data_IF_200108739420
#
_entry.id   IF_200108739420
#
_cell.length_a   1.000
_cell.length_b   1.000
_cell.length_c   1.000
_cell.angle_alpha   90.00
_cell.angle_beta   90.00
_cell.angle_gamma   90.00
#
_symmetry.space_group_name_H-M   'P 1'
#
loop_
_entity.id
_entity.type
_entity.pdbx_description
1 polymer ?
#
# COMPACT_ATOMS: atom_id res chain seq x y z
N UNK A 1 -41.03 54.12 -18.57
CA UNK A 1 -42.35 53.32 -18.06
C UNK A 1 -42.65 52.64 -18.80
N UNK A 2 -43.58 53.04 -20.10
CA UNK A 2 -44.19 52.48 -21.41
C UNK A 2 -42.71 51.50 -21.86
N UNK A 3 -41.82 52.04 -22.19
CA UNK A 3 -40.53 51.16 -22.77
C UNK A 3 -40.09 49.50 -22.09
N UNK A 4 -39.74 49.75 -20.84
CA UNK A 4 -39.82 48.34 -19.80
C UNK A 4 -40.97 47.65 -20.04
N UNK A 5 -42.57 48.26 -19.80
CA UNK A 5 -43.61 47.20 -19.68
C UNK A 5 -43.59 46.55 -21.34
N UNK A 6 -43.32 47.16 -22.71
CA UNK A 6 -43.36 46.95 -24.01
C UNK A 6 -41.98 45.50 -23.87
N UNK A 7 -40.93 46.15 -23.87
CA UNK A 7 -39.96 44.74 -23.97
C UNK A 7 -39.92 43.87 -22.99
N UNK A 8 -40.83 44.04 -21.66
CA UNK A 8 -41.28 42.64 -20.88
C UNK A 8 -42.41 41.71 -21.92
N UNK A 9 -43.21 42.36 -22.64
CA UNK A 9 -43.95 41.65 -23.17
C UNK A 9 -43.50 41.20 -24.50
N UNK A 10 -42.88 41.47 -24.68
CA UNK A 10 -41.69 41.30 -25.87
C UNK A 10 -41.09 40.01 -25.43
N UNK A 11 -40.57 40.27 -24.33
CA UNK A 11 -39.62 38.79 -23.59
C UNK A 11 -40.43 37.44 -23.50
N UNK A 12 -41.52 38.44 -22.67
CA UNK A 12 -43.05 37.18 -21.99
C UNK A 12 -43.24 36.31 -23.74
N UNK A 13 -43.60 36.57 -24.64
CA UNK A 13 -44.19 36.35 -26.21
C UNK A 13 -42.53 35.27 -26.36
N UNK A 14 -41.78 35.98 -26.28
CA UNK A 14 -39.91 34.61 -26.67
C UNK A 14 -40.03 33.62 -25.77
N UNK A 15 -40.14 33.75 -24.48
CA UNK A 15 -40.08 32.65 -23.34
C UNK A 15 -41.62 31.76 -23.57
N UNK A 16 -42.61 32.21 -24.22
CA UNK A 16 -43.79 31.60 -24.66
C UNK A 16 -43.20 30.50 -25.22
N UNK A 17 -42.97 31.13 -26.33
CA UNK A 17 -42.59 30.44 -27.49
C UNK A 17 -41.13 29.34 -27.62
N UNK A 18 -40.67 30.12 -26.65
CA UNK A 18 -39.39 28.70 -26.24
C UNK A 18 -39.38 27.55 -25.60
N UNK A 19 -40.44 28.20 -24.41
CA UNK A 19 -41.37 27.13 -23.73
C UNK A 19 -42.25 26.15 -24.12
N UNK A 20 -43.02 26.47 -25.45
CA UNK A 20 -43.65 25.48 -26.23
C UNK A 20 -42.62 24.57 -27.42
N UNK A 21 -41.87 25.45 -28.11
CA UNK A 21 -40.88 24.28 -28.66
C UNK A 21 -39.70 23.79 -28.03
N UNK A 22 -39.86 23.76 -26.95
CA UNK A 22 -38.77 22.94 -26.21
C UNK A 22 -38.58 21.60 -26.06
N UNK A 23 -37.82 20.39 -25.70
CA UNK A 23 -37.93 19.19 -25.65
C UNK A 23 -38.12 18.91 -24.21
N UNK A 24 -38.25 19.80 -22.84
CA UNK A 24 -38.11 19.60 -21.61
C UNK A 24 -39.32 19.44 -21.71
N UNK A 25 -39.91 18.40 -21.11
CA UNK A 25 -41.41 17.79 -20.72
C UNK A 25 -41.86 18.21 -19.68
N UNK A 26 -43.22 18.78 -19.84
CA UNK A 26 -43.54 19.38 -18.99
C UNK A 26 -43.86 20.89 -18.99
N UNK A 27 -42.63 21.57 -19.40
CA UNK A 27 -42.99 22.98 -19.50
C UNK A 27 -43.80 23.49 -20.55
N UNK A 28 -43.87 23.13 -21.78
CA UNK A 28 -45.29 23.53 -22.24
C UNK A 28 -46.80 22.82 -22.03
N UNK A 29 -46.91 22.82 -21.04
CA UNK A 29 -47.99 22.51 -20.38
C UNK A 29 -48.41 23.77 -19.60
N UNK A 30 -46.94 24.30 -18.69
CA UNK A 30 -46.82 25.26 -17.63
C UNK A 30 -47.50 26.62 -18.06
N UNK A 31 -46.91 26.81 -19.77
CA UNK A 31 -46.88 27.89 -20.19
C UNK A 31 -47.86 28.07 -21.27
N UNK A 32 -48.53 27.17 -21.56
CA UNK A 32 -49.55 27.39 -22.78
C UNK A 32 -50.76 27.71 -22.50
N UNK A 33 -51.59 28.56 -23.12
CA UNK A 33 -52.30 29.45 -22.13
C UNK A 33 -53.76 28.47 -22.78
N UNK A 34 -53.74 27.80 -23.72
CA UNK A 34 -55.28 26.69 -23.79
C UNK A 34 -55.60 25.76 -22.78
N UNK A 35 -54.83 25.35 -21.54
CA UNK A 35 -55.00 24.76 -20.61
C UNK A 35 -55.77 25.58 -19.46
N UNK A 36 -56.25 24.87 -18.71
CA UNK A 36 -57.16 26.00 -17.25
C UNK A 36 -56.06 25.87 -16.21
N UNK A 37 -56.53 27.09 -15.79
CA UNK A 37 -54.83 27.56 -14.05
C UNK A 37 -54.72 26.45 -13.17
N UNK A 38 -55.52 25.48 -12.99
CA UNK A 38 -55.83 24.19 -12.20
C UNK A 38 -54.50 23.30 -12.99
N UNK A 39 -54.88 22.99 -13.79
CA UNK A 39 -53.70 21.87 -14.84
C UNK A 39 -52.64 22.57 -14.86
N UNK A 40 -51.76 24.09 -15.19
CA UNK A 40 -50.80 24.30 -14.55
C UNK A 40 -49.79 24.29 -13.75
N UNK A 41 -50.87 24.71 -12.78
CA UNK A 41 -50.23 24.36 -11.16
C UNK A 41 -49.79 22.91 -10.92
N UNK A 42 -50.81 22.06 -11.58
CA UNK A 42 -50.85 20.55 -11.21
C UNK A 42 -49.33 20.20 -11.69
N UNK A 43 -49.05 20.57 -12.97
CA UNK A 43 -48.03 20.57 -14.12
C UNK A 43 -46.67 21.24 -13.63
N UNK A 44 -46.83 22.50 -12.80
CA UNK A 44 -46.03 22.81 -12.52
C UNK A 44 -45.25 22.48 -11.45
N UNK A 45 -46.24 21.99 -10.36
CA UNK A 45 -45.71 21.37 -8.67
C UNK A 45 -45.10 19.88 -9.90
N UNK A 46 -45.50 19.23 -10.32
CA UNK A 46 -44.98 17.33 -10.71
C UNK A 46 -43.86 17.82 -11.31
N UNK A 47 -43.48 18.84 -12.37
CA UNK A 47 -42.23 19.36 -13.01
C UNK A 47 -41.35 19.85 -12.00
N UNK A 48 -41.86 20.66 -11.30
CA UNK A 48 -40.69 20.90 -10.20
C UNK A 48 -40.21 20.00 -9.00
N UNK A 49 -41.32 18.99 -8.78
CA UNK A 49 -40.77 17.67 -8.08
C UNK A 49 -40.19 16.91 -8.51
N UNK A 50 -39.98 16.55 -10.10
CA UNK A 50 -39.05 16.01 -10.75
C UNK A 50 -37.77 16.57 -11.18
N UNK A 51 -37.49 18.28 -11.19
CA UNK A 51 -36.73 18.35 -11.37
C UNK A 51 -35.29 18.05 -9.75
N UNK A 52 -36.45 18.34 -8.63
CA UNK A 52 -35.78 18.29 -7.62
C UNK A 52 -35.64 17.03 -7.15
N UNK A 53 -35.93 15.73 -7.72
CA UNK A 53 -35.55 14.51 -7.61
C UNK A 53 -34.36 14.39 -8.81
N UNK A 54 -34.42 14.86 -9.92
CA UNK A 54 -33.05 14.35 -10.87
C UNK A 54 -31.90 15.26 -10.10
N UNK A 55 -32.12 16.22 -9.81
CA UNK A 55 -30.66 16.95 -9.14
C UNK A 55 -30.74 16.15 -7.85
N UNK A 56 -30.82 15.68 -7.07
CA UNK A 56 -30.28 15.03 -5.75
C UNK A 56 -30.08 13.55 -6.29
N UNK A 57 -30.77 13.25 -7.27
CA UNK A 57 -29.97 11.33 -7.92
C UNK A 57 -28.28 12.15 -8.53
N UNK A 58 -28.27 13.02 -9.28
CA UNK A 58 -27.39 12.87 -10.15
C UNK A 58 -26.10 13.80 -9.33
N UNK A 59 -26.29 14.15 -7.85
CA UNK A 59 -25.40 14.51 -6.51
C UNK A 59 -25.42 13.06 -6.38
N UNK A 60 -26.33 12.04 -5.71
CA UNK A 60 -26.13 11.05 -5.28
C UNK A 60 -25.13 9.77 -6.03
N UNK A 61 -25.40 10.01 -7.19
CA UNK A 61 -24.56 9.27 -8.09
C UNK A 61 -23.27 9.84 -8.18
N UNK A 62 -23.01 11.52 -8.01
CA UNK A 62 -21.58 11.91 -7.89
C UNK A 62 -20.89 11.33 -7.19
N UNK A 63 -21.41 11.26 -5.88
CA UNK A 63 -20.87 11.12 -4.62
C UNK A 63 -20.56 9.16 -4.57
N UNK A 64 -21.35 8.45 -4.95
CA UNK A 64 -21.08 7.31 -5.46
C UNK A 64 -19.94 7.05 -5.63
N UNK A 65 -19.42 7.83 -7.04
CA UNK A 65 -18.68 7.75 -8.07
C UNK A 65 -17.21 8.49 -7.13
N UNK A 66 -17.51 8.90 -6.28
CA UNK A 66 -15.94 9.61 -5.88
C UNK A 66 -15.57 8.71 -4.28
N UNK A 67 -16.63 8.21 -3.97
CA UNK A 67 -15.97 7.72 -2.45
C UNK A 67 -16.14 5.71 -3.01
N UNK A 68 -17.10 5.17 -3.96
CA UNK A 68 -16.39 4.00 -4.31
C UNK A 68 -16.67 3.67 -5.89
N UNK A 69 -15.56 4.57 -6.22
CA UNK A 69 -15.28 3.95 -7.20
C UNK A 69 -14.94 2.66 -7.74
N UNK A 70 -14.62 1.82 -7.02
CA UNK A 70 -13.86 0.32 -6.97
C UNK A 70 -13.97 -0.95 -6.85
N UNK A 71 -14.79 -1.45 -7.13
CA UNK A 71 -15.94 -3.13 -6.90
C UNK A 71 -14.30 -3.74 -6.91
N UNK A 72 -13.96 -4.61 -6.05
CA UNK A 72 -12.95 -5.75 -5.93
C UNK A 72 -13.82 -6.73 -6.26
N UNK A 73 -13.80 -7.75 -7.02
CA UNK A 73 -14.39 -9.07 -7.28
C UNK A 73 -13.65 -10.48 -6.66
N UNK A 74 -13.48 -10.59 -5.96
CA UNK A 74 -12.52 -11.74 -5.21
C UNK A 74 -13.29 -12.99 -5.98
N UNK A 75 -12.45 -13.11 -7.08
CA UNK A 75 -13.15 -14.77 -7.29
C UNK A 75 -11.79 -15.97 -6.97
N UNK A 76 -12.52 -16.99 -6.51
CA UNK A 76 -11.93 -18.30 -6.56
C UNK A 76 -11.73 -18.94 -8.10
N UNK A 77 -10.05 -18.98 -8.25
CA UNK A 77 -9.43 -19.25 -9.71
C UNK A 77 -9.53 -20.55 -9.11
N UNK A 78 -10.04 -21.59 -10.26
CA UNK A 78 -10.15 -23.37 -10.17
C UNK A 78 -8.76 -23.49 -10.77
N UNK A 79 -7.48 -24.33 -9.79
CA UNK A 79 -6.41 -24.85 -9.65
C UNK A 79 -6.34 -25.46 -10.84
N UNK A 80 -7.38 -26.43 -11.22
CA UNK A 80 -7.01 -27.43 -12.13
C UNK A 80 -7.36 -26.88 -13.72
N UNK A 81 -7.76 -25.51 -13.39
CA UNK A 81 -7.84 -24.63 -14.79
C UNK A 81 -6.65 -23.82 -15.35
N UNK A 82 -6.26 -23.33 -14.53
CA UNK A 82 -4.63 -22.72 -15.00
C UNK A 82 -3.49 -23.35 -14.67
N UNK A 83 -2.30 -23.40 -14.74
CA UNK A 83 -1.32 -23.64 -14.25
C UNK A 83 -0.68 -22.46 -13.62
N UNK A 84 -0.41 -23.30 -11.85
CA UNK A 84 0.04 -22.32 -10.91
C UNK A 84 1.39 -22.26 -11.41
N UNK A 85 1.92 -21.23 -10.96
CA UNK A 85 3.58 -20.81 -10.62
C UNK A 85 3.59 -21.13 -9.06
N UNK A 86 4.89 -22.08 -9.28
CA UNK A 86 5.25 -22.25 -7.74
C UNK A 86 6.19 -21.27 -7.46
N UNK A 87 5.65 -20.44 -6.12
CA UNK A 87 6.52 -19.22 -5.41
C UNK A 87 8.01 -19.60 -5.75
N UNK A 88 8.87 -18.66 -5.22
CA UNK A 88 10.13 -18.45 -5.01
C UNK A 88 10.18 -18.77 -3.48
N UNK A 89 10.86 -19.90 -2.79
CA UNK A 89 10.59 -20.28 -1.46
C UNK A 89 12.52 -19.97 -1.20
N UNK A 90 12.32 -18.98 -0.09
CA UNK A 90 13.91 -18.47 0.51
C UNK A 90 14.27 -19.40 1.68
N UNK A 91 14.74 -20.06 1.93
CA UNK A 91 14.78 -20.82 3.44
C UNK A 91 16.27 -20.18 3.82
N UNK A 92 16.39 -19.72 4.83
CA UNK A 92 17.53 -19.11 6.03
C UNK A 92 17.67 -20.11 6.90
N UNK A 93 18.90 -20.61 7.43
CA UNK A 93 19.34 -20.94 8.99
C UNK A 93 19.07 -19.85 9.41
N UNK A 94 19.04 -20.33 11.16
CA UNK A 94 18.45 -19.09 11.83
C UNK A 94 19.47 -19.93 12.96
N UNK A 95 20.38 -18.57 13.62
CA UNK A 95 20.96 -18.17 14.83
C UNK A 95 20.68 -18.42 15.89
N UNK A 96 21.36 -19.13 16.96
CA UNK A 96 21.23 -19.04 18.25
C UNK A 96 22.42 -18.58 19.34
N UNK A 97 21.75 -17.82 20.11
CA UNK A 97 23.17 -16.70 20.78
C UNK A 97 23.66 -17.54 22.02
N UNK A 98 22.94 -18.80 22.20
CA UNK A 98 23.80 -20.01 23.34
C UNK A 98 24.57 -21.70 22.13
N UNK A 99 24.34 -21.06 20.97
CA UNK A 99 24.58 -22.23 20.43
C UNK A 99 26.08 -22.23 19.85
N UNK A 100 27.36 -23.12 20.22
CA UNK A 100 28.56 -22.83 19.71
C UNK A 100 28.89 -23.37 18.41
N UNK A 101 29.17 -22.62 17.93
CA UNK A 101 29.44 -22.88 15.82
C UNK A 101 31.12 -22.55 16.38
N UNK A 102 31.69 -24.26 15.62
CA UNK A 102 32.74 -24.45 15.42
C UNK A 102 33.78 -23.59 14.18
N UNK A 103 33.18 -23.33 13.70
CA UNK A 103 33.25 -21.98 12.07
C UNK A 103 33.65 -20.78 13.13
N UNK A 104 32.57 -20.37 13.80
CA UNK A 104 32.93 -18.72 14.96
C UNK A 104 33.71 -18.70 15.61
N UNK A 105 34.10 -19.90 16.26
CA UNK A 105 35.18 -20.38 17.59
C UNK A 105 36.50 -20.24 16.94
N UNK A 106 36.78 -20.83 15.47
CA UNK A 106 37.99 -21.02 15.07
C UNK A 106 38.30 -19.70 14.44
N UNK A 107 37.48 -18.70 13.89
CA UNK A 107 38.08 -17.38 13.53
C UNK A 107 37.80 -16.59 15.01
N UNK A 108 37.21 -16.41 15.70
CA UNK A 108 37.46 -15.67 17.12
C UNK A 108 38.98 -16.11 17.25
N UNK A 109 39.20 -17.39 17.81
CA UNK A 109 40.70 -17.94 18.26
C UNK A 109 41.85 -17.24 17.53
N UNK A 110 41.33 -17.23 15.86
CA UNK A 110 42.49 -16.32 15.36
C UNK A 110 42.57 -15.44 15.16
N UNK A 111 41.80 -13.99 15.71
CA UNK A 111 41.92 -12.85 16.39
C UNK A 111 42.82 -12.90 17.55
N UNK A 112 43.02 -13.92 18.32
CA UNK A 112 43.66 -13.90 19.60
C UNK A 112 45.47 -13.46 19.39
N UNK A 113 46.13 -12.40 19.52
CA UNK A 113 47.44 -12.03 19.37
C UNK A 113 48.55 -12.51 20.19
N UNK A 114 47.93 -12.54 21.65
CA UNK A 114 48.79 -13.64 22.23
C UNK A 114 48.08 -14.01 23.42
N UNK A 115 48.54 -15.47 23.89
CA UNK A 115 48.23 -16.48 24.75
C UNK A 115 47.31 -16.22 25.86
N UNK A 116 47.68 -14.42 26.77
CA UNK A 116 47.18 -14.24 27.38
C UNK A 116 45.99 -13.48 27.65
N UNK A 117 45.39 -13.15 26.27
CA UNK A 117 44.30 -12.67 25.55
C UNK A 117 42.90 -13.11 26.38
N UNK A 118 42.13 -12.51 26.76
CA UNK A 118 41.00 -13.40 27.18
C UNK A 118 40.16 -13.44 26.19
N UNK A 119 39.01 -14.42 26.06
CA UNK A 119 38.30 -14.36 25.31
C UNK A 119 36.91 -13.59 25.36
N UNK A 120 36.48 -12.82 24.17
CA UNK A 120 35.99 -11.50 24.52
C UNK A 120 34.43 -12.25 23.85
N UNK A 121 33.05 -12.50 24.73
CA UNK A 121 31.90 -13.12 24.38
C UNK A 121 31.21 -11.87 24.04
N UNK A 122 31.73 -10.50 23.89
CA UNK A 122 30.61 -9.55 23.42
C UNK A 122 31.07 -9.75 22.20
N UNK A 123 32.51 -9.95 21.89
CA UNK A 123 33.37 -10.23 20.39
C UNK A 123 32.42 -11.31 19.37
N UNK A 124 32.04 -12.36 20.50
CA UNK A 124 31.58 -13.49 19.51
C UNK A 124 29.81 -13.44 19.57
N UNK A 125 28.85 -12.51 20.06
CA UNK A 125 27.39 -12.25 20.23
C UNK A 125 27.28 -11.03 19.09
N UNK A 126 28.67 -10.42 19.01
CA UNK A 126 28.87 -9.13 17.73
C UNK A 126 28.49 -9.87 16.49
N UNK A 127 29.59 -11.16 16.58
CA UNK A 127 29.66 -11.94 15.26
C UNK A 127 28.35 -12.24 14.58
N UNK A 128 27.75 -13.24 15.80
CA UNK A 128 26.68 -14.14 15.63
C UNK A 128 25.68 -13.03 15.24
N UNK A 129 25.58 -11.97 15.16
CA UNK A 129 24.47 -11.35 14.86
C UNK A 129 24.34 -10.73 13.67
N UNK A 130 25.76 -10.41 13.06
CA UNK A 130 26.57 -10.08 11.69
C UNK A 130 26.16 -11.29 10.91
N UNK A 131 26.39 -12.62 11.46
CA UNK A 131 26.40 -13.96 10.83
C UNK A 131 25.11 -14.36 10.35
N UNK A 132 23.99 -14.09 11.47
CA UNK A 132 22.77 -14.99 11.35
C UNK A 132 21.49 -13.43 11.46
N UNK A 133 20.79 -13.36 10.27
CA UNK A 133 19.75 -12.27 10.37
C UNK A 133 18.60 -12.32 11.03
N UNK A 134 18.21 -13.73 11.60
CA UNK A 134 17.11 -13.59 12.95
C UNK A 134 17.57 -12.75 14.18
N UNK A 135 19.27 -13.01 14.26
CA UNK A 135 19.80 -11.87 15.55
C UNK A 135 20.19 -10.60 14.97
N UNK A 136 19.68 -9.95 13.63
CA UNK A 136 20.25 -8.83 13.38
C UNK A 136 19.33 -7.60 13.79
N UNK A 137 20.34 -6.77 14.94
CA UNK A 137 19.47 -6.17 15.33
C UNK A 137 20.14 -4.39 15.56
N UNK A 138 20.19 -3.26 15.09
CA UNK A 138 20.85 -2.22 14.63
C UNK A 138 21.36 -1.67 15.91
N UNK A 139 20.30 -1.45 16.70
CA UNK A 139 20.22 -0.73 18.68
C UNK A 139 21.24 -1.55 18.92
N UNK A 140 21.39 -2.91 19.11
CA UNK A 140 22.25 -4.19 19.71
C UNK A 140 23.61 -3.81 18.62
N UNK A 141 23.58 -4.00 17.65
CA UNK A 141 24.92 -3.89 16.97
C UNK A 141 26.22 -2.77 16.96
N UNK A 142 25.31 -1.44 17.15
CA UNK A 142 26.24 0.13 17.66
C UNK A 142 26.99 -0.31 18.77
N UNK A 143 26.44 -0.89 19.70
CA UNK A 143 27.43 -0.42 21.34
C UNK A 143 28.33 -1.70 21.20
N UNK A 144 27.89 -3.41 20.88
CA UNK A 144 29.25 -4.07 21.26
C UNK A 144 30.45 -3.72 21.02
N UNK A 145 30.90 -3.66 19.47
CA UNK A 145 32.06 -3.38 19.25
C UNK A 145 32.52 -1.50 19.34
N UNK A 146 31.54 -0.90 19.82
CA UNK A 146 32.25 0.25 20.66
C UNK A 146 33.07 0.51 21.47
N UNK A 147 33.20 -0.23 22.67
CA UNK A 147 34.46 -0.59 23.53
C UNK A 147 35.45 -0.84 23.15
N UNK A 148 35.76 -1.65 22.48
CA UNK A 148 36.45 -3.01 21.42
C UNK A 148 37.47 -1.96 20.66
N UNK A 149 36.94 -0.58 19.95
CA UNK A 149 37.50 -0.12 18.77
C UNK A 149 38.70 0.16 19.52
N UNK A 150 39.28 0.56 20.36
CA UNK A 150 40.45 1.01 21.01
C UNK A 150 40.97 0.16 21.97
N UNK A 151 41.15 -0.97 22.03
CA UNK A 151 41.93 -1.42 22.56
C UNK A 151 43.36 -2.23 22.53
N UNK A 152 43.90 -2.25 23.41
CA UNK A 152 45.42 -2.58 23.20
C UNK A 152 45.59 -4.12 23.88
N UNK A 153 45.18 -4.79 24.96
CA UNK A 153 45.22 -5.61 25.82
C UNK A 153 43.36 -7.16 25.51
N UNK A 154 43.26 -6.42 24.61
CA UNK A 154 41.31 -6.79 24.28
C UNK A 154 41.34 -7.49 23.24
N UNK A 155 40.29 -8.49 22.51
CA UNK A 155 40.13 -8.97 21.00
C UNK A 155 39.39 -7.71 20.50
N UNK A 156 39.83 -7.35 19.66
CA UNK A 156 39.13 -6.53 18.61
C UNK A 156 37.93 -6.96 17.68
N UNK A 157 36.55 -5.92 17.22
CA UNK A 157 36.16 -6.15 16.50
C UNK A 157 36.79 -6.35 15.01
N UNK A 158 36.14 -7.23 14.46
CA UNK A 158 36.58 -7.04 12.89
C UNK A 158 35.56 -6.31 12.44
N UNK A 159 36.26 -5.63 11.28
CA UNK A 159 35.37 -4.08 10.30
C UNK A 159 34.90 -5.11 9.03
N UNK A 160 36.02 -5.85 9.13
CA UNK A 160 35.61 -6.27 7.09
C UNK A 160 35.62 -8.08 7.20
N UNK A 161 35.36 -8.74 6.30
CA UNK A 161 35.22 -9.92 5.82
C UNK A 161 34.21 -10.92 6.47
N UNK A 162 33.31 -10.16 6.59
CA UNK A 162 32.00 -10.80 7.62
C UNK A 162 31.07 -11.30 6.51
N UNK A 163 30.94 -11.11 5.29
CA UNK A 163 30.86 -12.22 4.10
C UNK A 163 31.65 -13.25 4.20
N UNK A 164 32.85 -13.52 4.52
CA UNK A 164 33.23 -14.38 4.12
C UNK A 164 33.55 -15.19 5.28
N UNK A 165 33.53 -15.00 6.70
CA UNK A 165 32.72 -14.96 7.81
C UNK A 165 31.55 -16.09 8.24
N UNK A 166 30.68 -15.36 7.51
CA UNK A 166 29.22 -15.70 7.37
C UNK A 166 29.08 -17.04 6.53
N UNK A 167 30.08 -17.35 5.40
CA UNK A 167 29.79 -18.24 4.69
C UNK A 167 31.00 -19.76 5.09
N UNK A 168 31.46 -19.70 5.81
CA UNK A 168 32.31 -20.35 7.14
C UNK A 168 31.45 -20.64 8.23
N UNK A 169 30.95 -19.88 8.81
CA UNK A 169 30.18 -20.07 9.83
C UNK A 169 28.40 -21.04 9.59
N UNK A 170 27.47 -20.46 8.71
CA UNK A 170 26.21 -20.95 8.21
C UNK A 170 26.74 -22.35 7.05
N UNK A 171 25.51 -22.91 7.51
CA UNK A 171 25.25 -24.09 7.21
C UNK A 171 25.12 -24.28 5.60
N UNK A 172 25.86 -24.80 4.46
CA UNK A 172 25.85 -24.76 2.86
C UNK A 172 24.39 -25.10 2.78
N UNK A 173 23.99 -25.00 1.14
CA UNK A 173 22.95 -25.38 0.54
C UNK A 173 22.78 -26.75 1.10
N UNK A 174 23.73 -27.98 0.74
CA UNK A 174 23.74 -29.39 0.60
C UNK A 174 23.66 -29.91 2.69
N UNK A 175 23.77 -29.35 3.40
CA UNK A 175 23.20 -29.62 5.08
C UNK A 175 22.04 -28.81 5.44
N UNK A 176 21.55 -28.48 4.43
CA UNK A 176 19.73 -27.34 4.69
C UNK A 176 19.24 -28.05 4.07
N UNK A 177 19.41 -28.71 2.49
CA UNK A 177 18.69 -29.05 1.52
C UNK A 177 18.48 -30.83 1.32
N UNK A 178 18.03 -31.75 0.89
CA UNK A 178 18.56 -33.21 0.16
C UNK A 178 18.85 -33.05 -1.28
N UNK A 179 18.37 -31.96 -1.82
CA UNK A 179 18.70 -31.65 -3.26
C UNK A 179 19.33 -30.20 -3.42
N UNK A 180 20.66 -29.91 -3.89
CA UNK A 180 20.89 -28.96 -4.13
C UNK A 180 20.90 -28.24 -5.42
N UNK A 181 20.41 -28.57 -6.51
CA UNK A 181 20.23 -28.19 -7.40
C UNK A 181 19.77 -26.41 -8.01
N UNK A 182 20.67 -26.00 -8.94
CA UNK A 182 20.40 -24.60 -9.44
C UNK A 182 19.23 -24.75 -11.11
N UNK A 183 17.99 -24.49 -10.29
CA UNK A 183 17.31 -24.21 -11.27
C UNK A 183 17.29 -23.24 -12.61
#
# INVERSE_FOLDING_TARGET
MLLLLRLGRAFYRILVDYCNNASLAGIGYIVNRRYHPTERLFWFVCTSIAWVFAVRLICSYMELFRTDTISIAVENIDTRAEPIVFPAVGVCEMGYVKEVYPGLQSYLGALQTNDEMEFNYDVEDYMLRIIFHNLYNEGSISSYCAMYEECDDCMRCPKDGYSQTAAMVRANCSTLFRECRRE
#
